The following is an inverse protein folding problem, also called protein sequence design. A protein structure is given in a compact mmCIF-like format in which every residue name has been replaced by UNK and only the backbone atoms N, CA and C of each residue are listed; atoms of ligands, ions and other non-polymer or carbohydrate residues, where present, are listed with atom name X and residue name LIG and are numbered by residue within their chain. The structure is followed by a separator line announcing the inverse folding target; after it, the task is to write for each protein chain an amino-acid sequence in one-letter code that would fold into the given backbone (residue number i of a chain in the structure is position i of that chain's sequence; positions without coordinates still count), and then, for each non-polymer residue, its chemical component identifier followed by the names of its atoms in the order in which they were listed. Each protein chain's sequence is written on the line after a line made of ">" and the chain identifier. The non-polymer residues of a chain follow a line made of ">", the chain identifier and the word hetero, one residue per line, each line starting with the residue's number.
data_IF_613940890663
#
_entry.id   IF_613940890663
#
_cell.length_a   1.000
_cell.length_b   1.000
_cell.length_c   1.000
_cell.angle_alpha   90.00
_cell.angle_beta   90.00
_cell.angle_gamma   90.00
#
_symmetry.space_group_name_H-M   'P 1'
#
loop_
_entity.id
_entity.type
_entity.pdbx_description
1 polymer ?
#
# COMPACT_ATOMS: atom_id res chain seq x y z
N UNK A 1 -21.27 -0.34 5.45
CA UNK A 1 -20.89 0.78 4.42
C UNK A 1 -19.48 -0.35 3.60
N UNK A 2 -20.62 -1.43 2.75
CA UNK A 2 -20.01 -2.35 2.47
C UNK A 2 -19.06 -2.13 1.26
N UNK A 3 -19.45 -1.23 0.23
CA UNK A 3 -18.74 -0.89 -0.84
C UNK A 3 -17.17 -0.41 -0.93
N UNK A 4 -17.28 0.63 0.06
CA UNK A 4 -16.24 1.43 0.81
C UNK A 4 -15.34 0.00 0.96
N UNK A 5 -15.66 -0.96 2.19
CA UNK A 5 -15.12 -2.21 2.37
C UNK A 5 -14.41 -3.32 1.82
N UNK A 6 -14.70 -2.99 0.63
CA UNK A 6 -14.57 -3.75 -0.40
C UNK A 6 -13.35 -3.26 -1.20
N UNK A 7 -13.66 -2.20 -1.56
CA UNK A 7 -12.50 -0.60 -2.21
C UNK A 7 -11.05 -0.97 -1.49
N UNK A 8 -11.48 -0.65 -0.32
CA UNK A 8 -10.26 -0.39 0.66
C UNK A 8 -9.50 -2.03 0.91
N UNK A 9 -9.98 -2.94 0.52
CA UNK A 9 -8.93 -4.42 0.75
C UNK A 9 -8.62 -4.21 -0.72
N UNK A 10 -9.63 -4.68 -1.59
CA UNK A 10 -8.63 -4.55 -2.59
C UNK A 10 -7.17 -3.52 -3.10
N UNK A 11 -7.40 -2.14 -2.51
CA UNK A 11 -6.13 -1.49 -2.24
C UNK A 11 -5.88 -1.57 -1.96
N UNK A 12 -5.73 -2.63 -0.64
CA UNK A 12 -4.82 -2.66 0.53
C UNK A 12 -3.76 -4.04 -0.48
N UNK A 13 -4.50 -5.04 -1.47
CA UNK A 13 -4.28 -5.81 -2.09
C UNK A 13 -3.24 -5.49 -3.07
N UNK A 14 -3.41 -4.50 -4.06
CA UNK A 14 -3.24 -4.09 -5.08
C UNK A 14 -1.56 -3.24 -4.38
N UNK A 15 -1.88 -2.57 -3.03
CA UNK A 15 -0.37 -2.18 -2.50
C UNK A 15 1.01 -2.59 -2.49
N UNK A 16 0.58 -4.09 -1.66
CA UNK A 16 1.07 -5.19 -1.51
C UNK A 16 1.67 -5.97 -3.15
N UNK A 17 0.95 -6.11 -3.76
CA UNK A 17 1.37 -6.43 -5.28
C UNK A 17 2.65 -5.38 -5.38
N UNK A 18 2.24 -4.07 -5.52
CA UNK A 18 3.01 -3.13 -5.98
C UNK A 18 4.61 -3.29 -4.73
N UNK A 19 4.61 -3.23 -3.87
CA UNK A 19 5.35 -3.59 -2.95
C UNK A 19 6.26 -4.69 -3.34
N UNK A 20 5.95 -6.09 -3.67
CA UNK A 20 6.39 -7.07 -3.96
C UNK A 20 7.16 -7.14 -5.39
N UNK A 21 6.31 -6.28 -6.44
CA UNK A 21 6.49 -6.45 -7.53
C UNK A 21 7.62 -5.41 -8.03
N UNK A 22 7.50 -4.10 -7.66
CA UNK A 22 8.10 -2.95 -7.77
C UNK A 22 8.57 -2.41 -8.99
N UNK A 23 7.20 -2.31 -9.76
CA UNK A 23 6.81 -2.14 -11.31
C UNK A 23 7.90 -1.10 -11.40
N UNK A 24 9.07 -0.99 -12.27
CA UNK A 24 10.00 0.12 -12.82
C UNK A 24 9.09 1.20 -12.79
N UNK A 25 8.23 1.21 -13.70
CA UNK A 25 7.12 2.41 -14.32
C UNK A 25 6.89 3.74 -12.69
N UNK A 26 6.30 3.02 -11.99
CA UNK A 26 5.77 3.09 -10.45
C UNK A 26 7.02 3.29 -8.96
N UNK A 27 8.43 2.68 -9.40
CA UNK A 27 9.35 2.50 -8.45
C UNK A 27 9.84 3.94 -8.88
N UNK A 28 10.49 3.94 -10.40
CA UNK A 28 11.27 5.10 -10.78
C UNK A 28 10.86 6.35 -10.66
N UNK A 29 9.38 6.61 -10.17
CA UNK A 29 8.46 8.03 -10.27
C UNK A 29 9.37 9.49 -8.91
N UNK A 30 9.64 10.15 -9.31
CA UNK A 30 9.82 11.46 -8.13
C UNK A 30 9.56 11.42 -6.52
N UNK A 31 8.27 10.42 -6.57
CA UNK A 31 8.06 10.23 -5.63
C UNK A 31 8.38 9.46 -4.34
N UNK A 32 7.96 7.80 -5.29
CA UNK A 32 8.81 7.11 -4.66
C UNK A 32 10.43 7.20 -4.62
N UNK A 33 11.07 7.80 -5.11
CA UNK A 33 12.53 8.11 -5.14
C UNK A 33 12.53 8.63 -4.29
N UNK A 34 11.84 10.00 -3.67
CA UNK A 34 12.05 10.70 -2.71
C UNK A 34 11.82 9.61 -1.32
N UNK A 35 11.11 8.91 -1.02
CA UNK A 35 10.42 7.95 0.04
C UNK A 35 12.06 6.73 0.20
N UNK A 36 12.64 6.22 -0.89
CA UNK A 36 14.07 5.42 -1.47
C UNK A 36 14.86 6.13 -0.78
N UNK A 37 14.91 7.74 -0.99
CA UNK A 37 16.25 8.79 -0.04
C UNK A 37 15.90 8.80 0.94
N UNK A 38 14.86 8.88 1.48
CA UNK A 38 14.59 9.36 2.98
C UNK A 38 14.89 7.74 3.98
N UNK A 39 13.93 6.99 3.83
CA UNK A 39 13.72 5.77 4.42
C UNK A 39 14.85 4.21 4.09
N UNK A 40 15.24 4.83 2.76
CA UNK A 40 16.22 3.38 1.96
C UNK A 40 14.95 2.41 1.42
N UNK A 41 15.65 1.37 0.40
CA UNK A 41 14.44 0.99 -0.80
C UNK A 41 13.94 -0.09 0.42
N UNK A 42 14.46 -0.93 1.61
CA UNK A 42 14.05 -1.35 1.98
C UNK A 42 12.92 -1.29 3.14
N UNK A 43 12.98 0.64 3.54
CA UNK A 43 12.25 1.53 4.36
C UNK A 43 10.97 1.53 3.53
N UNK A 44 11.01 2.21 2.65
CA UNK A 44 10.15 2.07 1.70
C UNK A 44 9.58 1.03 1.47
N UNK A 45 9.69 -0.26 1.13
CA UNK A 45 9.15 -1.59 1.16
C UNK A 45 8.23 -1.69 2.08
N UNK A 46 8.74 -1.61 3.44
CA UNK A 46 8.40 -1.56 4.56
C UNK A 46 7.12 -0.58 5.06
N UNK A 47 7.44 0.38 4.61
CA UNK A 47 6.19 1.78 4.63
C UNK A 47 5.24 0.98 3.64
N UNK A 48 5.33 0.70 2.45
CA UNK A 48 4.07 0.46 1.67
C UNK A 48 3.16 -0.95 2.37
N UNK A 49 4.16 -1.95 3.25
CA UNK A 49 3.24 -3.45 3.61
C UNK A 49 3.01 -2.61 5.13
N UNK A 50 3.27 -1.60 5.88
CA UNK A 50 2.36 -1.16 6.97
C UNK A 50 1.44 0.30 6.59
N UNK A 51 1.49 0.51 5.68
CA UNK A 51 0.08 1.12 4.68
C UNK A 51 -0.80 0.52 4.01
N UNK A 52 -0.96 -0.62 3.43
CA UNK A 52 -1.58 -2.25 3.39
C UNK A 52 -2.22 -2.65 4.21
N UNK A 53 -1.54 -2.91 5.57
CA UNK A 53 -1.97 -3.33 6.92
C UNK A 53 -2.97 -2.41 7.33
N UNK A 54 -2.84 -0.80 7.10
CA UNK A 54 -3.95 -0.46 7.96
C UNK A 54 -5.25 -0.42 6.94
N UNK A 55 -4.95 -0.17 5.65
CA UNK A 55 -6.11 -0.45 4.93
C UNK A 55 -7.00 -1.74 5.08
N UNK A 56 -6.32 -2.99 5.23
CA UNK A 56 -6.97 -4.00 5.20
C UNK A 56 -7.38 -4.11 6.74
N UNK A 57 -6.96 -3.43 7.81
CA UNK A 57 -7.79 -3.36 8.98
C UNK A 57 -8.81 -2.22 8.68
N UNK A 58 -8.72 -1.67 8.30
CA UNK A 58 -9.46 -0.79 7.90
C UNK A 58 -11.14 -1.10 7.19
N UNK A 59 -10.83 -2.11 5.97
CA UNK A 59 -11.76 -2.63 5.20
C UNK A 59 -12.54 -3.89 5.94
N UNK A 60 -11.91 -4.31 6.88
CA UNK A 60 -12.19 -5.49 7.90
C UNK A 60 -13.14 -4.25 8.40
N UNK A 61 -12.89 -3.39 8.93
CA UNK A 61 -13.54 -3.13 9.92
C UNK A 61 -15.11 -1.91 9.49
N UNK A 62 -14.96 -1.68 7.76
CA UNK A 62 -15.93 -0.70 7.44
C UNK A 62 -16.76 -1.86 6.58
N UNK A 63 -16.36 -3.42 6.78
CA UNK A 63 -17.23 -4.52 6.52
C UNK A 63 -18.29 -4.97 7.93
N UNK A 64 -18.01 -4.91 8.91
CA UNK A 64 -18.39 -5.05 10.12
C UNK A 64 -19.46 -3.93 11.14
N UNK A 65 -19.64 -2.87 9.94
CA UNK A 65 -20.63 -1.62 10.65
C UNK A 65 -21.35 -1.46 9.25
#
# INVERSE_FOLDING_TARGET
>A
MKVWAIVSIVYAAAVIVLAITKPAAIWNMKKIQMFEKVLGVKGTEIFFYVWALIFLVLGVWLFTR
#
